data_IF_367011222949
#
_entry.id   IF_367011222949
#
_cell.length_a   1.000
_cell.length_b   1.000
_cell.length_c   1.000
_cell.angle_alpha   90.00
_cell.angle_beta   90.00
_cell.angle_gamma   90.00
#
_symmetry.space_group_name_H-M   'P 1'
#
loop_
_entity.id
_entity.type
_entity.pdbx_description
1 polymer ?
#
# COMPACT_ATOMS: atom_id res chain seq x y z
N UNK A 1 -4.55 -8.82 -29.01
CA UNK A 1 -5.16 -7.94 -28.34
C UNK A 1 -4.27 -8.05 -27.39
N UNK A 2 -3.13 -8.23 -26.91
CA UNK A 2 -2.63 -8.39 -25.53
C UNK A 2 -3.54 -7.78 -24.08
N UNK A 3 -3.49 -8.86 -23.95
CA UNK A 3 -4.78 -8.16 -22.28
C UNK A 3 -3.76 -7.20 -21.76
N UNK A 4 -4.12 -6.30 -21.44
CA UNK A 4 -3.16 -4.80 -20.91
C UNK A 4 -3.25 -5.37 -19.61
N UNK A 5 -2.58 -5.58 -18.48
CA UNK A 5 -2.54 -6.02 -16.81
C UNK A 5 -2.45 -4.64 -16.22
N UNK A 6 -3.00 -4.02 -15.82
CA UNK A 6 -3.15 -3.22 -14.96
C UNK A 6 -2.56 -2.98 -13.93
N UNK A 7 -1.57 -2.23 -13.49
CA UNK A 7 -0.80 -1.81 -12.17
C UNK A 7 -1.63 -0.85 -11.39
N UNK A 8 -1.61 -1.45 -10.24
CA UNK A 8 -2.57 -1.07 -9.27
C UNK A 8 -1.35 -0.69 -7.76
N UNK A 9 -1.76 0.10 -7.68
CA UNK A 9 -0.67 0.71 -6.18
C UNK A 9 -1.49 0.73 -4.96
N UNK A 10 -1.61 -0.26 -3.80
CA UNK A 10 -2.48 0.02 -2.79
C UNK A 10 -2.34 0.78 -1.64
N UNK A 11 -2.80 1.23 -0.94
CA UNK A 11 -2.87 2.17 0.41
C UNK A 11 -2.56 1.57 1.35
N UNK A 12 -1.60 0.71 1.70
CA UNK A 12 -1.55 -0.04 3.39
C UNK A 12 -0.74 0.23 4.42
N UNK A 13 -0.97 1.56 4.40
CA UNK A 13 -0.81 2.21 5.74
C UNK A 13 -1.57 1.54 7.29
N UNK A 14 -2.24 1.18 6.45
CA UNK A 14 -2.87 0.51 7.80
C UNK A 14 -2.23 -0.57 8.96
N UNK A 15 -1.22 -1.23 7.95
CA UNK A 15 -0.83 -2.47 8.75
C UNK A 15 0.43 -2.30 9.52
N UNK A 16 0.65 -0.73 9.59
CA UNK A 16 1.69 -0.17 10.52
C UNK A 16 1.13 0.90 11.65
N UNK A 17 -0.21 0.57 11.53
CA UNK A 17 -0.69 1.36 12.89
C UNK A 17 -0.59 0.62 14.32
N UNK A 18 -0.58 0.80 15.12
CA UNK A 18 -0.20 0.49 16.60
C UNK A 18 -1.52 -0.65 17.16
N UNK A 19 -2.63 -0.86 16.86
CA UNK A 19 -3.75 -1.53 16.42
C UNK A 19 -3.96 -2.23 15.00
N UNK A 20 -3.41 -2.98 14.00
CA UNK A 20 -4.27 -2.92 13.10
C UNK A 20 -5.46 -3.93 12.97
N UNK A 21 -6.24 -2.96 12.46
CA UNK A 21 -8.23 -3.35 12.94
C UNK A 21 -8.13 -4.02 11.42
N UNK A 22 -10.00 -4.58 11.25
CA UNK A 22 -10.48 -4.93 10.19
C UNK A 22 -9.80 -4.61 9.02
N UNK A 23 -9.66 -3.01 8.91
CA UNK A 23 -9.52 -2.35 7.61
C UNK A 23 -7.99 -3.27 7.06
N UNK A 24 -7.44 -3.37 7.65
CA UNK A 24 -6.00 -4.20 7.61
C UNK A 24 -5.77 -5.60 6.93
N UNK A 25 -6.70 -6.34 7.77
CA UNK A 25 -6.81 -7.55 7.81
C UNK A 25 -7.97 -7.08 5.94
N UNK A 26 -8.85 -6.95 5.88
CA UNK A 26 -9.63 -6.77 4.37
C UNK A 26 -8.73 -6.37 3.60
N UNK A 27 -7.97 -5.48 3.36
CA UNK A 27 -6.60 -5.11 2.53
C UNK A 27 -5.96 -6.08 2.40
N UNK A 28 -5.21 -6.83 3.41
CA UNK A 28 -4.34 -7.74 3.35
C UNK A 28 -5.06 -9.15 2.17
N UNK A 29 -6.59 -10.04 2.45
CA UNK A 29 -6.96 -10.56 2.02
C UNK A 29 -7.18 -10.21 0.67
N UNK A 30 -8.02 -8.93 0.24
CA UNK A 30 -8.04 -8.52 -0.94
C UNK A 30 -6.81 -8.62 -1.82
N UNK A 31 -5.03 -8.31 -0.91
CA UNK A 31 -4.60 -8.00 -2.12
C UNK A 31 -3.67 -9.85 -2.33
N UNK A 32 -4.34 -10.99 -1.31
CA UNK A 32 -4.02 -12.08 -1.49
C UNK A 32 -5.05 -12.66 -2.43
N UNK A 33 -6.60 -12.36 -2.87
CA UNK A 33 -7.13 -13.18 -3.78
C UNK A 33 -6.76 -11.74 -4.98
N UNK A 34 -6.73 -10.88 -4.89
CA UNK A 34 -5.98 -10.38 -6.01
C UNK A 34 -5.00 -10.87 -6.87
N UNK A 35 -4.01 -11.05 -5.76
CA UNK A 35 -2.22 -11.78 -6.41
C UNK A 35 -2.65 -13.62 -7.03
N UNK A 36 -4.07 -14.25 -6.51
CA UNK A 36 -3.96 -15.60 -7.10
C UNK A 36 -4.61 -15.47 -8.57
N UNK A 37 -4.95 -13.96 -9.08
CA UNK A 37 -5.13 -13.58 -10.65
C UNK A 37 -4.00 -13.41 -11.19
N UNK A 38 -3.26 -13.91 -11.97
CA UNK A 38 -2.24 -13.73 -12.93
C UNK A 38 -2.14 -11.96 -14.62
N UNK A 39 -3.57 -11.42 -14.14
CA UNK A 39 -3.74 -10.20 -14.60
C UNK A 39 -3.82 -9.27 -14.04
N UNK A 40 -2.99 -8.98 -12.62
CA UNK A 40 -3.16 -7.33 -11.81
C UNK A 40 -1.76 -7.50 -12.00
N UNK A 41 -1.08 -6.38 -11.98
CA UNK A 41 0.49 -6.11 -11.73
C UNK A 41 0.28 -5.00 -9.90
N UNK A 42 0.86 -5.57 -8.69
CA UNK A 42 0.66 -5.00 -7.57
C UNK A 42 1.12 -4.63 -6.46
N UNK A 43 1.26 -3.37 -6.30
CA UNK A 43 2.64 -2.73 -5.59
C UNK A 43 2.09 -2.01 -4.22
N UNK A 44 2.19 -1.94 -2.75
CA UNK A 44 1.66 -1.13 -1.73
C UNK A 44 2.25 -0.02 -1.76
N UNK A 45 1.67 0.54 -1.19
CA UNK A 45 1.92 2.36 -0.74
C UNK A 45 1.98 2.47 0.70
N UNK A 46 3.06 2.81 1.21
CA UNK A 46 2.70 3.21 2.96
C UNK A 46 3.85 4.73 3.31
N UNK A 47 3.60 5.21 4.42
CA UNK A 47 4.21 6.20 4.84
C UNK A 47 5.59 5.85 4.73
N UNK A 48 6.15 6.25 5.25
CA UNK A 48 8.00 6.18 6.01
C UNK A 48 7.56 5.50 7.60
N UNK A 49 8.24 4.25 7.55
CA UNK A 49 8.36 3.82 9.19
C UNK A 49 9.99 3.04 8.98
N UNK A 50 9.94 3.05 10.76
CA UNK A 50 11.22 2.80 11.15
C UNK A 50 11.45 1.03 11.70
N UNK A 51 10.12 0.76 11.53
CA UNK A 51 9.81 -0.91 11.77
C UNK A 51 9.05 -1.26 10.83
N UNK A 52 9.14 -2.74 10.92
CA UNK A 52 8.33 -3.80 9.88
C UNK A 52 6.86 -3.88 10.73
N UNK A 53 5.48 -4.09 9.74
CA UNK A 53 4.47 -4.23 10.27
C UNK A 53 4.48 -5.59 11.70
N UNK A 54 3.42 -5.61 11.99
CA UNK A 54 3.26 -6.89 12.92
C UNK A 54 3.13 -8.23 11.88
N UNK A 55 3.88 -9.03 12.59
CA UNK A 55 3.92 -10.07 11.09
C UNK A 55 2.50 -10.64 10.54
N UNK A 56 1.28 -10.72 11.45
CA UNK A 56 0.08 -11.01 11.11
C UNK A 56 -0.30 -10.13 9.97
N UNK A 57 0.66 -8.89 10.00
CA UNK A 57 -0.26 -7.86 9.03
C UNK A 57 0.52 -7.19 8.01
N UNK A 58 1.68 -8.40 8.17
CA UNK A 58 2.28 -8.25 6.84
C UNK A 58 1.83 -8.65 5.28
N UNK A 59 2.06 -7.48 4.44
CA UNK A 59 1.93 -7.74 3.10
C UNK A 59 2.57 -8.39 2.21
N UNK A 60 1.93 -9.23 1.43
CA UNK A 60 2.38 -10.49 0.86
C UNK A 60 2.98 -9.46 -0.21
N UNK A 61 2.53 -8.50 -0.70
CA UNK A 61 3.27 -7.91 -2.24
C UNK A 61 4.63 -6.92 -1.21
N UNK A 62 4.94 -6.37 -2.71
CA UNK A 62 6.45 -5.53 -2.14
C UNK A 62 5.80 -3.88 -1.98
N UNK A 63 6.27 -3.38 -1.06
CA UNK A 63 5.75 -2.20 -0.27
C UNK A 63 6.60 -1.20 0.03
N UNK A 64 6.18 0.06 -1.19
CA UNK A 64 7.10 0.99 -1.32
C UNK A 64 6.83 2.14 -0.49
N UNK A 65 7.41 2.84 0.22
CA UNK A 65 7.20 3.92 1.22
C UNK A 65 7.68 5.34 0.66
N UNK A 66 6.82 6.20 0.79
CA UNK A 66 6.82 7.53 0.99
C UNK A 66 7.88 8.30 1.59
N UNK A 67 8.58 9.10 1.58
CA UNK A 67 9.41 9.85 2.24
C UNK A 67 8.85 10.39 3.81
N UNK A 68 7.75 10.64 3.91
CA UNK A 68 6.75 11.29 5.00
C UNK A 68 6.83 10.25 6.05
N UNK A 69 6.64 10.53 7.01
CA UNK A 69 6.02 9.97 8.00
C UNK A 69 4.63 10.26 7.94
N UNK A 70 3.68 8.95 8.39
CA UNK A 70 1.91 8.69 8.43
C UNK A 70 1.33 10.56 8.45
N UNK A 71 1.63 11.30 9.55
CA UNK A 71 0.36 12.46 9.87
C UNK A 71 0.95 13.40 8.25
N UNK A 72 2.41 13.15 7.81
CA UNK A 72 3.10 14.42 6.74
C UNK A 72 2.24 13.81 5.55
N UNK A 73 2.26 12.30 5.51
CA UNK A 73 1.99 11.69 4.34
C UNK A 73 -0.07 12.08 3.77
N UNK A 74 -0.26 11.94 5.16
CA UNK A 74 -1.77 12.18 4.96
C UNK A 74 -2.20 13.57 4.99
N UNK A 75 -1.70 14.53 5.61
CA UNK A 75 -2.07 15.94 5.51
C UNK A 75 -1.44 16.76 4.24
N UNK A 76 -0.26 16.05 3.37
CA UNK A 76 0.05 16.34 2.06
C UNK A 76 -0.64 15.72 1.11
N UNK A 77 -1.23 14.49 1.36
CA UNK A 77 -2.14 14.10 0.24
C UNK A 77 -3.72 15.08 0.37
N UNK A 78 -4.08 15.35 1.55
CA UNK A 78 -5.36 16.26 1.63
C UNK A 78 -5.23 17.06 1.33
N UNK A 79 -4.27 18.04 1.19
CA UNK A 79 -3.94 19.72 0.87
C UNK A 79 -3.15 20.11 -0.02
N UNK A 80 -2.14 18.85 -0.63
CA UNK A 80 -1.09 19.35 -1.68
C UNK A 80 -1.32 18.40 -2.76
N UNK A 81 -2.11 17.55 -2.48
CA UNK A 81 -2.26 16.15 -3.62
C UNK A 81 -1.23 15.77 -4.18
N UNK A 82 -0.05 15.59 -3.12
CA UNK A 82 1.73 15.02 -3.10
C UNK A 82 2.11 14.25 -2.34
N UNK A 83 2.83 13.39 -2.16
CA UNK A 83 3.50 12.94 -3.15
C UNK A 83 2.45 12.38 -4.12
N UNK A 84 2.53 12.11 -5.82
CA UNK A 84 1.78 11.59 -6.07
C UNK A 84 2.66 9.80 -5.62
N UNK A 85 1.24 8.94 -5.98
CA UNK A 85 1.42 7.33 -6.02
C UNK A 85 2.14 6.83 -7.08
N UNK A 86 2.01 7.07 -8.47
CA UNK A 86 3.41 6.85 -9.49
C UNK A 86 4.07 7.00 -9.14
N UNK A 87 4.90 8.59 -8.51
CA UNK A 87 6.59 9.14 -8.66
C UNK A 87 6.78 7.95 -7.02
N UNK A 88 6.47 7.45 -6.59
CA UNK A 88 6.52 6.40 -5.70
C UNK A 88 7.10 5.49 -5.45
N UNK A 89 6.12 4.90 -6.63
CA UNK A 89 6.08 3.53 -7.04
C UNK A 89 5.92 3.26 -8.57
N UNK A 90 6.98 4.04 -9.30
CA UNK A 90 7.48 3.87 -10.63
C UNK A 90 6.53 4.06 -11.74
#
# INVERSE_FOLDING_TARGET
>A
MTAQRPRVALTLEQCWHEVPGGTARAALELVDALRSRDNVAMVGIAARHDSPPAEAYRPSIPVEHVALPRLAMYESWHWLRRPLVESTTG
#
